data_IF_134230968688
#
_entry.id   IF_134230968688
#
_cell.length_a   1.000
_cell.length_b   1.000
_cell.length_c   1.000
_cell.angle_alpha   90.00
_cell.angle_beta   90.00
_cell.angle_gamma   90.00
#
_symmetry.space_group_name_H-M   'P 1'
#
loop_
_entity.id
_entity.type
_entity.pdbx_description
1 polymer ?
#
# COMPACT_ATOMS: atom_id res chain seq x y z
N UNK A 1 -7.41 -5.21 -15.51
CA UNK A 1 -7.31 -4.35 -15.23
C UNK A 1 -8.81 -3.42 -14.66
N UNK A 2 -8.19 -2.90 -13.36
CA UNK A 2 -9.42 -2.12 -12.29
C UNK A 2 -8.95 -0.80 -12.26
N UNK A 3 -9.77 0.15 -12.51
CA UNK A 3 -9.47 1.56 -12.70
C UNK A 3 -7.93 1.94 -13.35
N UNK A 4 -7.76 1.82 -14.25
CA UNK A 4 -6.23 1.98 -14.61
C UNK A 4 -5.04 0.88 -14.17
N UNK A 5 -5.21 0.57 -13.09
CA UNK A 5 -4.15 -0.70 -12.16
C UNK A 5 -4.39 -1.66 -12.92
N UNK A 6 -3.50 -2.20 -12.98
CA UNK A 6 -3.06 -4.10 -12.65
C UNK A 6 -2.78 -4.69 -11.85
N UNK A 7 -3.27 -5.17 -10.81
CA UNK A 7 -3.92 -5.93 -10.03
C UNK A 7 -2.87 -6.93 -9.95
N UNK A 8 -2.17 -7.46 -10.95
CA UNK A 8 -1.27 -8.29 -11.07
C UNK A 8 -0.20 -7.88 -10.92
N UNK A 9 0.32 -6.61 -10.98
CA UNK A 9 1.41 -5.84 -10.91
C UNK A 9 1.88 -6.20 -8.82
N UNK A 10 2.98 -6.60 -9.16
CA UNK A 10 3.53 -6.77 -7.61
C UNK A 10 3.52 -5.27 -6.47
N UNK A 11 3.26 -4.18 -7.58
CA UNK A 11 3.46 -2.51 -6.46
C UNK A 11 2.11 -2.25 -6.58
N UNK A 12 1.07 -3.17 -6.12
CA UNK A 12 -0.53 -2.73 -6.33
C UNK A 12 -0.81 -4.18 -5.20
N UNK A 13 -1.40 -3.58 -4.39
CA UNK A 13 -2.84 -4.52 -3.74
C UNK A 13 -3.70 -3.92 -3.06
N UNK A 14 -4.75 -4.62 -3.02
CA UNK A 14 -6.30 -4.30 -2.86
C UNK A 14 -6.27 -4.75 -1.10
N UNK A 15 -6.51 -3.36 -0.18
CA UNK A 15 -7.66 -3.85 0.60
C UNK A 15 -8.29 -4.68 1.04
N UNK A 16 -8.69 -5.92 1.53
CA UNK A 16 -10.05 -6.68 1.40
C UNK A 16 -10.88 -5.81 2.73
N UNK A 17 -12.07 -5.92 2.17
CA UNK A 17 -13.17 -5.55 3.17
C UNK A 17 -13.56 -6.69 4.63
N UNK A 18 -13.33 -6.00 5.77
CA UNK A 18 -13.39 -7.10 7.02
C UNK A 18 -12.03 -7.31 6.80
N UNK A 19 -11.10 -7.32 6.50
CA UNK A 19 -9.55 -7.42 6.86
C UNK A 19 -8.81 -6.01 7.76
N UNK A 20 -9.61 -5.35 8.42
CA UNK A 20 -8.93 -4.15 9.12
C UNK A 20 -9.39 -2.90 8.18
N UNK A 21 -8.15 -2.11 8.22
CA UNK A 21 -8.06 -0.74 7.29
C UNK A 21 -8.21 -0.52 6.33
N UNK A 22 -8.53 -0.02 6.08
CA UNK A 22 -8.30 0.65 4.02
C UNK A 22 -9.65 -0.39 3.39
N UNK A 23 -10.41 -1.17 3.40
CA UNK A 23 -10.89 -2.56 2.63
C UNK A 23 -11.50 -1.37 1.79
N UNK A 24 -11.52 -1.81 0.09
CA UNK A 24 -11.97 -1.31 -0.27
C UNK A 24 -11.12 0.01 -1.49
N UNK A 25 -9.94 -0.17 -1.00
CA UNK A 25 -9.07 0.45 -1.32
C UNK A 25 -7.66 -0.26 -1.99
N UNK A 26 -7.70 0.53 -3.10
CA UNK A 26 -5.91 0.42 -3.68
C UNK A 26 -4.96 0.71 -3.47
N UNK A 27 -3.90 -0.17 -2.45
CA UNK A 27 -2.77 0.59 -2.35
C UNK A 27 -1.52 0.34 -3.26
N UNK A 28 -0.98 1.36 -3.91
CA UNK A 28 -0.09 1.03 -5.27
C UNK A 28 1.14 1.98 -4.69
N UNK A 29 2.14 1.70 -5.15
CA UNK A 29 3.62 2.22 -4.97
C UNK A 29 4.21 2.71 -6.52
N UNK A 30 4.02 4.05 -6.36
CA UNK A 30 4.59 4.79 -8.20
C UNK A 30 5.52 5.79 -8.07
N UNK A 31 6.20 5.98 -8.38
CA UNK A 31 7.42 7.14 -8.14
C UNK A 31 8.19 7.06 -7.11
N UNK A 32 8.25 6.20 -6.20
CA UNK A 32 8.62 5.61 -4.72
C UNK A 32 7.66 6.33 -3.62
N UNK A 33 6.48 6.42 -4.09
CA UNK A 33 5.60 6.77 -3.11
C UNK A 33 4.39 5.65 -2.70
N UNK A 34 4.36 5.40 -1.65
CA UNK A 34 2.88 4.68 -1.52
C UNK A 34 1.66 5.67 -1.42
N UNK A 35 0.83 5.19 -2.12
CA UNK A 35 -0.92 5.92 -2.18
C UNK A 35 -2.06 4.81 -1.87
N UNK A 36 -2.65 5.56 -1.17
CA UNK A 36 -4.03 4.93 -1.25
C UNK A 36 -5.35 5.77 -1.87
N UNK A 37 -5.46 4.61 -3.19
CA UNK A 37 -6.07 5.29 -4.08
C UNK A 37 -7.96 4.47 -2.99
N UNK A 38 -8.81 5.38 -3.88
CA UNK A 38 -10.32 4.91 -3.22
C UNK A 38 -10.93 5.36 -4.54
N UNK A 39 -11.49 3.70 -5.05
CA UNK A 39 -11.86 3.49 -6.89
C UNK A 39 -12.91 4.38 -7.01
N UNK A 40 -14.42 4.91 -5.75
CA UNK A 40 -15.38 5.39 -6.21
C UNK A 40 -15.04 6.20 -5.61
N UNK A 41 -14.13 7.85 -5.04
CA UNK A 41 -13.81 8.62 -5.43
C UNK A 41 -13.15 9.12 -6.33
N UNK A 42 -12.53 7.90 -6.86
CA UNK A 42 -11.21 8.68 -7.73
C UNK A 42 -10.14 8.92 -7.01
N UNK A 43 -10.03 9.12 -5.80
CA UNK A 43 -9.49 10.17 -4.96
C UNK A 43 -8.04 9.58 -4.58
N UNK A 44 -6.88 10.07 -4.40
CA UNK A 44 -5.65 9.39 -4.39
C UNK A 44 -4.57 10.04 -3.52
N UNK A 45 -4.81 9.68 -2.29
CA UNK A 45 -3.88 9.83 -1.18
C UNK A 45 -2.25 9.55 -0.70
N UNK A 46 -1.43 10.07 -0.43
CA UNK A 46 -0.30 10.18 0.11
C UNK A 46 0.29 9.82 1.52
N UNK A 47 0.46 7.77 1.64
CA UNK A 47 0.95 7.63 2.85
C UNK A 47 2.48 7.84 3.16
N UNK A 48 3.17 7.33 2.61
CA UNK A 48 4.29 7.44 2.49
C UNK A 48 5.29 7.83 1.06
N UNK A 49 6.05 8.26 1.55
CA UNK A 49 7.37 8.53 0.42
C UNK A 49 8.47 7.86 0.35
N UNK A 50 9.28 8.36 -0.45
CA UNK A 50 10.79 7.85 -0.55
C UNK A 50 10.97 6.43 -0.24
N UNK A 51 9.99 5.55 -0.77
CA UNK A 51 9.97 3.91 -0.61
C UNK A 51 11.06 3.81 -2.45
N UNK A 52 12.56 3.81 -1.70
CA UNK A 52 13.14 3.12 -3.12
C UNK A 52 13.39 2.17 -3.11
N UNK A 53 13.12 1.44 -4.75
CA UNK A 53 13.23 0.29 -5.33
C UNK A 53 12.06 -0.57 -4.32
N UNK A 54 11.39 -0.51 -4.34
CA UNK A 54 10.16 -1.42 -4.26
C UNK A 54 10.11 -2.97 -4.90
N UNK A 55 9.86 -3.60 -4.53
CA UNK A 55 9.52 -4.99 -5.34
C UNK A 55 8.14 -5.34 -5.35
N UNK A 56 7.80 -5.39 -4.35
CA UNK A 56 6.50 -6.20 -3.67
C UNK A 56 5.50 -5.27 -2.67
N UNK A 57 4.63 -5.42 -2.67
CA UNK A 57 3.49 -4.49 -2.02
C UNK A 57 2.46 -5.27 -1.38
N UNK A 58 2.06 -5.61 -0.16
CA UNK A 58 1.24 -6.73 0.63
C UNK A 58 0.36 -5.95 2.11
N UNK A 59 -0.72 -5.95 2.26
CA UNK A 59 -1.27 -5.60 3.08
C UNK A 59 -2.02 -7.05 3.73
N UNK A 60 -2.25 -6.95 4.92
CA UNK A 60 -2.82 -7.91 6.39
C UNK A 60 -3.43 -6.84 7.11
N UNK A 61 -4.32 -6.99 7.75
CA UNK A 61 -5.00 -6.54 8.91
C UNK A 61 -4.91 -4.51 8.45
N UNK A 62 -4.01 -4.13 9.62
CA UNK A 62 -3.63 -2.92 8.92
C UNK A 62 -2.51 -2.39 8.69
N UNK A 63 -1.80 -3.10 8.55
CA UNK A 63 -0.44 -3.36 8.38
C UNK A 63 0.22 -3.58 6.87
N UNK A 64 0.38 -2.50 6.10
CA UNK A 64 1.20 -2.70 4.53
C UNK A 64 2.69 -3.29 4.74
N UNK A 65 2.82 -4.11 4.09
CA UNK A 65 3.86 -4.44 3.72
C UNK A 65 4.76 -4.35 2.83
N UNK A 66 6.00 -3.62 2.59
CA UNK A 66 6.32 -3.31 1.35
C UNK A 66 7.71 -3.61 1.43
N UNK A 67 8.13 -5.04 0.62
CA UNK A 67 9.70 -5.11 0.29
C UNK A 67 10.56 -4.53 -0.67
N UNK A 68 11.46 -3.78 -0.03
CA UNK A 68 12.62 -3.41 -0.99
C UNK A 68 13.52 -4.05 -1.55
N UNK A 69 14.79 -3.84 -2.01
CA UNK A 69 15.76 -4.80 -2.55
C UNK A 69 16.57 -4.26 -1.31
N UNK A 70 16.71 -3.65 -0.13
CA UNK A 70 17.29 -3.45 0.75
C UNK A 70 17.09 -3.90 2.21
N UNK A 71 15.52 -3.66 2.42
CA UNK A 71 14.85 -3.93 3.71
C UNK A 71 13.62 -4.28 3.11
N UNK A 72 12.89 -4.23 4.69
CA UNK A 72 11.38 -4.35 4.85
C UNK A 72 10.78 -3.34 5.21
N UNK A 73 9.55 -2.96 5.07
CA UNK A 73 8.93 -1.30 5.55
C UNK A 73 8.25 -1.96 6.03
N UNK A 74 7.02 -1.95 7.00
CA UNK A 74 6.22 -1.77 8.17
C UNK A 74 5.21 -0.57 7.98
N UNK A 75 4.18 -0.32 7.52
CA UNK A 75 3.58 1.09 7.74
C UNK A 75 1.99 0.38 7.92
N UNK A 76 1.72 0.92 9.65
CA UNK A 76 0.39 1.15 9.75
C UNK A 76 -0.48 2.06 9.72
N UNK A 77 -1.63 1.22 8.61
CA UNK A 77 -2.79 2.13 8.62
C UNK A 77 -3.45 3.19 9.85
N UNK A 78 -3.48 2.34 11.09
CA UNK A 78 -4.37 3.14 11.85
C UNK A 78 -3.53 4.16 12.40
N UNK A 79 -2.13 3.84 12.97
CA UNK A 79 -0.84 5.10 13.27
C UNK A 79 -0.81 5.79 12.15
N UNK A 80 -0.73 5.56 10.94
CA UNK A 80 -0.42 6.37 9.95
C UNK A 80 1.37 6.77 9.83
N UNK A 81 1.93 6.07 10.16
CA UNK A 81 3.20 5.76 10.31
C UNK A 81 4.23 4.72 9.95
N UNK A 82 5.28 4.59 9.83
CA UNK A 82 6.46 2.94 9.92
C UNK A 82 6.36 2.63 11.52
N UNK A 83 5.96 1.58 11.31
CA UNK A 83 6.53 0.64 12.80
C UNK A 83 7.58 -0.42 12.37
N UNK A 84 8.50 -0.70 13.77
CA UNK A 84 9.39 -1.76 13.97
C UNK A 84 8.61 -3.25 14.17
N UNK A 85 8.98 -3.98 13.21
CA UNK A 85 8.80 -5.46 13.32
C UNK A 85 9.08 -5.85 14.85
N UNK A 86 9.10 -6.14 15.94
CA UNK A 86 9.10 -6.98 17.20
C UNK A 86 10.08 -8.28 16.62
#
# INVERSE_FOLDING_TARGET
>A
MTHGFDLNSPLVCEGIIGDGCGGGRLFIIEEDILFAYDPLTQEKIVLLREIRNAQEISKIGCVITIRTKENILYFDLSLLSLVEKA
#
